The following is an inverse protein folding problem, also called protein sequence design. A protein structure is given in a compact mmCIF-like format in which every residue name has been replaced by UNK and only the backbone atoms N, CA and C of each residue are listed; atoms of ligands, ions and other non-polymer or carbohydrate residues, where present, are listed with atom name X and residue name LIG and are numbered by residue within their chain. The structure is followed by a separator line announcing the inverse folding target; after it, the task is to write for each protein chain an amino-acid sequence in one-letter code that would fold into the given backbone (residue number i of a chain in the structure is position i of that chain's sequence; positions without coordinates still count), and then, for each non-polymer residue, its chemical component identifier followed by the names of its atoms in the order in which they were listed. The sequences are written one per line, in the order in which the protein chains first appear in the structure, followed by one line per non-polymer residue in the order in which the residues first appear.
data_IF_859221549483
#
_entry.id   IF_859221549483
#
_cell.length_a   1.000
_cell.length_b   1.000
_cell.length_c   1.000
_cell.angle_alpha   90.00
_cell.angle_beta   90.00
_cell.angle_gamma   90.00
#
_symmetry.space_group_name_H-M   'P 1'
#
loop_
_entity.id
_entity.type
_entity.pdbx_description
1 polymer ?
#
# COMPACT_ATOMS: atom_id res chain seq x y z
N UNK A 1 6.83 36.75 -2.77
CA UNK A 1 5.42 36.45 -2.81
C UNK A 1 5.43 35.49 -3.40
N UNK A 2 5.17 34.29 -3.11
CA UNK A 2 5.29 32.88 -3.97
C UNK A 2 3.66 32.77 -3.38
N UNK A 3 3.24 32.54 -4.74
CA UNK A 3 2.14 31.86 -5.02
C UNK A 3 1.99 30.61 -4.90
N UNK A 4 0.72 29.56 -4.53
CA UNK A 4 0.19 28.51 -4.10
C UNK A 4 0.70 27.69 -5.06
N UNK A 5 1.88 26.52 -4.69
CA UNK A 5 1.99 25.22 -5.70
C UNK A 5 0.94 24.36 -6.19
N UNK A 6 0.38 24.49 -7.16
CA UNK A 6 -0.56 23.63 -7.79
C UNK A 6 -0.33 22.41 -7.24
N UNK A 7 -0.90 21.69 -6.40
CA UNK A 7 -1.13 19.88 -6.52
C UNK A 7 -1.65 19.34 -7.51
N UNK A 8 -0.25 18.34 -8.19
CA UNK A 8 -1.33 17.38 -8.89
C UNK A 8 -1.84 16.41 -8.91
N UNK A 9 -3.02 16.75 -7.88
CA UNK A 9 -3.83 15.93 -7.08
C UNK A 9 -5.00 16.43 -7.84
N UNK A 10 -5.78 16.19 -8.77
CA UNK A 10 -7.20 16.01 -9.36
C UNK A 10 -8.14 15.26 -8.67
N UNK A 11 -8.98 15.74 -7.44
CA UNK A 11 -9.73 14.72 -6.64
C UNK A 11 -10.66 14.58 -7.76
N UNK A 12 -10.72 13.21 -7.80
CA UNK A 12 -12.19 12.01 -8.38
C UNK A 12 -12.89 12.01 -7.07
N UNK A 13 -13.64 11.62 -7.21
CA UNK A 13 -14.84 11.88 -6.08
C UNK A 13 -14.28 10.14 -5.08
N UNK A 14 -13.84 10.49 -4.56
CA UNK A 14 -13.24 8.94 -3.53
C UNK A 14 -14.94 8.66 -2.80
N UNK A 15 -14.46 7.22 -3.53
CA UNK A 15 -15.40 6.07 -2.79
C UNK A 15 -15.18 5.84 -1.27
N UNK A 16 -15.11 6.38 -0.45
CA UNK A 16 -15.07 6.12 1.46
C UNK A 16 -15.76 5.08 1.94
N UNK A 17 -15.33 3.85 1.96
CA UNK A 17 -15.55 3.01 3.06
C UNK A 17 -15.46 3.23 4.25
N UNK A 18 -16.63 3.98 5.49
CA UNK A 18 -16.61 4.63 6.92
C UNK A 18 -15.82 3.41 6.99
N UNK A 19 -14.56 3.52 8.10
CA UNK A 19 -13.95 3.35 8.73
C UNK A 19 -14.92 2.89 10.58
N UNK A 20 -15.28 2.10 10.84
CA UNK A 20 -16.06 1.63 12.14
C UNK A 20 -14.86 1.64 13.42
N UNK A 21 -14.84 1.96 14.35
CA UNK A 21 -13.63 1.73 15.82
C UNK A 21 -13.30 0.15 16.17
N UNK A 22 -14.47 -0.66 15.30
CA UNK A 22 -13.71 -2.33 15.37
C UNK A 22 -12.31 -2.42 14.80
N UNK A 23 -12.02 -1.61 13.87
CA UNK A 23 -10.55 -2.00 13.19
C UNK A 23 -9.21 -1.83 13.74
N UNK A 24 -9.08 -1.14 14.80
CA UNK A 24 -7.82 -1.18 15.50
C UNK A 24 -7.44 -2.69 15.81
N UNK A 25 -8.34 -3.25 16.64
CA UNK A 25 -7.70 -4.41 17.46
C UNK A 25 -7.54 -5.52 16.32
N UNK A 26 -8.02 -4.92 15.00
CA UNK A 26 -7.78 -6.38 13.77
C UNK A 26 -6.05 -5.59 13.42
N UNK A 27 -5.94 -4.89 13.24
CA UNK A 27 -4.26 -4.50 12.94
C UNK A 27 -3.81 -4.72 13.90
N UNK A 28 -3.91 -4.84 15.24
CA UNK A 28 -2.91 -5.44 16.10
C UNK A 28 -2.65 -6.93 16.18
N UNK A 29 -4.28 -7.77 15.99
CA UNK A 29 -3.80 -9.26 15.48
C UNK A 29 -3.21 -9.44 13.89
N UNK A 30 -3.12 -8.73 12.92
CA UNK A 30 -2.47 -9.06 11.68
C UNK A 30 -1.05 -8.41 11.93
N UNK A 31 -0.47 -7.06 12.70
CA UNK A 31 0.56 -7.31 12.82
C UNK A 31 1.37 -8.09 14.04
N UNK A 32 0.88 -8.60 14.89
CA UNK A 32 1.03 -9.78 15.71
C UNK A 32 1.75 -11.52 15.09
N UNK A 33 0.87 -11.20 13.78
CA UNK A 33 1.45 -12.23 13.10
C UNK A 33 3.18 -12.53 12.76
N UNK A 34 3.24 -10.52 12.58
CA UNK A 34 4.79 -10.61 11.92
C UNK A 34 5.18 -10.71 13.40
N UNK A 35 6.39 -11.74 13.44
CA UNK A 35 7.43 -11.35 14.54
C UNK A 35 8.55 -10.54 14.57
N UNK A 36 8.80 -10.50 13.20
CA UNK A 36 9.46 -9.35 12.46
C UNK A 36 8.89 -8.09 11.88
N UNK A 37 8.54 -6.65 12.39
CA UNK A 37 8.75 -5.77 11.68
C UNK A 37 9.37 -5.57 10.70
N UNK A 38 10.42 -5.80 10.03
CA UNK A 38 11.31 -5.99 8.86
C UNK A 38 10.43 -6.95 7.93
N UNK A 39 9.80 -7.80 8.13
CA UNK A 39 9.23 -9.03 7.63
C UNK A 39 8.78 -8.40 6.08
N UNK A 40 8.18 -6.94 5.95
CA UNK A 40 7.25 -6.64 4.93
C UNK A 40 8.71 -6.04 3.78
N UNK A 41 10.09 -6.27 3.66
CA UNK A 41 10.81 -6.12 2.92
C UNK A 41 10.79 -7.43 1.97
N UNK A 42 10.64 -8.94 3.00
CA UNK A 42 10.90 -9.87 1.94
C UNK A 42 9.38 -10.10 1.37
N UNK A 43 8.65 -9.58 1.92
CA UNK A 43 6.97 -9.78 1.47
C UNK A 43 6.79 -8.58 0.11
N UNK A 44 7.38 -7.42 -0.19
CA UNK A 44 7.00 -6.83 -0.96
C UNK A 44 8.25 -6.99 -2.08
N UNK A 45 9.49 -7.30 -1.46
CA UNK A 45 10.49 -8.10 -2.78
C UNK A 45 9.78 -9.83 -3.69
N UNK A 46 9.32 -10.45 -2.82
CA UNK A 46 8.39 -11.12 -3.40
C UNK A 46 7.06 -11.34 -4.20
N UNK A 47 6.32 -10.07 -3.83
CA UNK A 47 5.24 -9.45 -5.05
C UNK A 47 6.09 -8.76 -5.94
N UNK A 48 7.31 -8.25 -6.10
CA UNK A 48 7.90 -7.94 -7.10
C UNK A 48 8.35 -8.99 -8.37
N UNK A 49 9.07 -10.09 -7.49
CA UNK A 49 9.40 -10.68 -8.32
C UNK A 49 7.75 -11.58 -9.10
N UNK A 50 6.68 -11.67 -8.61
CA UNK A 50 5.51 -12.46 -8.35
C UNK A 50 5.13 -11.97 -9.51
N UNK A 51 4.80 -10.41 -9.89
CA UNK A 51 5.26 -9.36 -10.62
C UNK A 51 5.80 -8.97 -11.97
N UNK A 52 6.69 -10.20 -12.07
CA UNK A 52 7.70 -10.32 -12.81
C UNK A 52 8.70 -9.01 -13.30
N UNK A 53 9.02 -8.53 -12.22
CA UNK A 53 10.45 -8.02 -12.30
C UNK A 53 11.80 -8.16 -12.67
N UNK A 54 12.49 -7.75 -13.03
CA UNK A 54 14.01 -8.12 -13.23
C UNK A 54 14.99 -7.79 -11.65
N UNK A 55 14.30 -6.68 -11.47
CA UNK A 55 15.46 -5.70 -10.30
C UNK A 55 14.16 -4.62 -9.67
N UNK A 56 14.23 -4.97 -7.95
CA UNK A 56 13.95 -4.68 -7.18
C UNK A 56 14.72 -2.91 -6.29
N UNK A 57 14.00 -1.86 -6.13
CA UNK A 57 15.32 -0.92 -5.81
C UNK A 57 14.48 -0.64 -4.22
N UNK A 58 15.23 -0.47 -3.38
CA UNK A 58 14.94 -0.25 -2.16
C UNK A 58 15.96 1.07 -1.83
N UNK A 59 15.04 2.27 -1.49
CA UNK A 59 15.33 3.06 -0.89
C UNK A 59 15.12 3.91 0.15
N UNK A 60 16.34 4.02 1.24
CA UNK A 60 15.48 4.51 3.19
C UNK A 60 15.83 5.72 3.14
N UNK A 61 15.22 6.86 3.50
CA UNK A 61 15.96 8.49 3.72
C UNK A 61 15.01 8.37 5.38
N UNK A 62 15.57 9.46 5.77
CA UNK A 62 15.04 10.45 6.75
C UNK A 62 14.14 11.87 6.09
N UNK A 63 13.18 11.86 6.59
CA UNK A 63 12.86 13.61 5.91
C UNK A 63 13.44 14.67 6.80
N UNK A 64 13.55 16.17 6.26
CA UNK A 64 14.54 16.61 6.56
C UNK A 64 14.91 17.24 8.57
N UNK A 65 13.48 16.91 9.04
CA UNK A 65 13.94 17.27 10.47
C UNK A 65 13.91 16.02 11.07
N UNK A 66 14.08 14.69 10.22
CA UNK A 66 14.68 13.54 10.54
C UNK A 66 13.34 13.09 11.89
N UNK A 67 12.24 13.25 11.87
CA UNK A 67 11.19 12.59 12.40
C UNK A 67 10.63 11.51 11.85
N UNK A 68 10.61 11.38 10.65
CA UNK A 68 10.00 10.31 9.90
C UNK A 68 11.15 9.74 8.76
N UNK A 69 11.18 8.39 8.90
CA UNK A 69 11.80 7.69 7.89
C UNK A 69 10.99 7.48 7.08
N UNK A 70 11.59 7.56 5.79
CA UNK A 70 11.02 7.04 4.76
C UNK A 70 11.35 5.71 3.84
N UNK A 71 10.76 4.90 4.02
CA UNK A 71 10.74 3.24 2.88
C UNK A 71 10.45 3.56 2.13
N UNK A 72 11.39 3.38 0.87
CA UNK A 72 10.48 3.31 -0.96
C UNK A 72 11.19 2.24 -1.29
N UNK A 73 10.02 1.32 -2.17
CA UNK A 73 10.27 -0.30 -2.87
C UNK A 73 9.86 0.08 -4.06
N UNK A 74 10.40 0.20 -5.30
CA UNK A 74 9.89 0.07 -6.45
C UNK A 74 10.64 -1.10 -7.38
N UNK A 75 10.03 -2.02 -7.49
CA UNK A 75 9.94 -2.57 -9.08
C UNK A 75 9.52 -2.53 -10.75
N UNK A 76 9.52 -2.84 -11.48
CA UNK A 76 9.25 -2.74 -12.86
C UNK A 76 8.47 -3.87 -13.52
N UNK A 77 7.62 -4.48 -12.37
CA UNK A 77 6.51 -5.55 -13.16
C UNK A 77 5.28 -5.03 -13.57
N UNK A 78 4.57 -5.97 -13.90
CA UNK A 78 2.96 -5.28 -14.34
C UNK A 78 2.27 -4.30 -14.05
N UNK A 79 2.59 -4.09 -12.58
CA UNK A 79 1.52 -3.14 -11.76
C UNK A 79 0.02 -3.55 -11.59
N UNK A 80 -0.62 -2.66 -11.24
CA UNK A 80 -2.23 -3.13 -10.56
C UNK A 80 -3.01 -2.16 -11.09
N UNK A 81 -4.01 -2.46 -11.49
CA UNK A 81 -5.26 -1.96 -11.66
C UNK A 81 -5.92 -1.49 -10.39
N UNK A 82 -7.04 -0.10 -10.56
CA UNK A 82 -8.13 0.12 -9.66
C UNK A 82 -8.44 -1.12 -8.60
N UNK A 83 -9.05 -2.08 -9.68
CA UNK A 83 -9.42 -3.38 -9.35
C UNK A 83 -9.01 -4.43 -8.17
N UNK A 84 -7.52 -4.35 -9.20
CA UNK A 84 -6.61 -5.71 -8.44
C UNK A 84 -5.74 -4.78 -6.93
N UNK A 85 -5.89 -3.49 -6.87
CA UNK A 85 -5.42 -2.58 -5.98
C UNK A 85 -6.97 -2.93 -4.30
N UNK A 86 -7.78 -2.33 -5.08
CA UNK A 86 -9.47 -3.25 -3.73
C UNK A 86 -9.29 -4.30 -3.35
N UNK A 87 -9.26 -5.27 -4.70
CA UNK A 87 -9.14 -6.50 -4.07
C UNK A 87 -7.81 -7.03 -3.22
N UNK A 88 -6.68 -6.47 -3.33
CA UNK A 88 -5.40 -6.77 -2.42
C UNK A 88 -6.01 -6.55 -0.80
N UNK A 89 -6.62 -4.57 -1.26
CA UNK A 89 -7.21 -4.61 0.21
C UNK A 89 -7.80 -5.60 0.99
N UNK A 90 -9.46 -6.01 0.45
CA UNK A 90 -10.36 -6.41 0.40
C UNK A 90 -9.77 -7.95 1.18
N UNK A 91 -8.78 -8.40 0.77
CA UNK A 91 -8.21 -9.64 1.18
C UNK A 91 -7.82 -9.45 2.61
N UNK A 92 -6.87 -8.11 2.91
CA UNK A 92 -6.93 -8.16 4.28
C UNK A 92 -7.97 -7.84 5.18
N UNK A 93 -9.37 -6.83 4.74
CA UNK A 93 -10.24 -7.13 5.73
C UNK A 93 -11.37 -8.31 5.83
N UNK A 94 -11.20 -9.14 4.53
CA UNK A 94 -11.93 -10.22 4.96
C UNK A 94 -11.35 -11.01 6.17
N UNK A 95 -9.89 -11.28 5.72
CA UNK A 95 -9.83 -12.53 6.05
C UNK A 95 -9.40 -11.77 7.85
N UNK A 96 -9.97 -10.85 8.56
CA UNK A 96 -9.95 -10.46 9.57
C UNK A 96 -11.39 -10.82 10.08
N UNK A 97 -12.52 -10.79 9.22
CA UNK A 97 -13.76 -11.08 9.31
C UNK A 97 -14.16 -12.61 9.52
N UNK A 98 -13.36 -12.88 8.88
CA UNK A 98 -13.58 -14.79 8.59
C UNK A 98 -12.29 -15.76 9.59
N UNK A 99 -11.87 -15.17 9.98
CA UNK A 99 -10.80 -15.90 11.19
C UNK A 99 -10.63 -17.91 10.62
N UNK A 100 -10.63 -17.52 9.37
CA UNK A 100 -10.16 -18.85 8.65
C UNK A 100 -8.34 -18.80 7.69
N UNK A 101 -7.27 -18.92 8.29
CA UNK A 101 -5.91 -18.54 7.47
C UNK A 101 -5.99 -19.01 6.31
N UNK A 102 -6.91 -20.44 6.23
CA UNK A 102 -6.77 -21.89 4.68
C UNK A 102 -7.47 -21.09 3.70
N UNK A 103 -8.00 -19.97 3.54
CA UNK A 103 -8.53 -19.15 2.76
C UNK A 103 -7.94 -18.00 1.82
N UNK A 104 -7.20 -17.72 2.63
CA UNK A 104 -5.93 -16.14 2.86
C UNK A 104 -4.99 -16.75 1.41
N UNK A 105 -5.37 -16.39 0.30
CA UNK A 105 -4.72 -16.38 -0.98
C UNK A 105 -3.27 -15.59 -0.58
N UNK A 106 -2.45 -16.41 -1.40
CA UNK A 106 -0.87 -16.32 -1.76
C UNK A 106 -0.49 -14.54 -1.31
N UNK A 107 -1.38 -13.76 -1.75
CA UNK A 107 -0.84 -12.22 -1.96
C UNK A 107 -1.86 -11.54 -1.09
N UNK A 108 -2.64 -11.81 -0.29
CA UNK A 108 -3.06 -10.58 0.99
C UNK A 108 -2.60 -10.48 2.06
N UNK A 109 -1.95 -11.56 2.94
CA UNK A 109 -1.27 -11.45 4.11
C UNK A 109 0.16 -10.32 4.16
N UNK A 110 0.55 -11.05 2.50
CA UNK A 110 2.30 -10.95 2.37
C UNK A 110 1.93 -8.86 2.53
N UNK A 111 1.27 -8.61 2.04
CA UNK A 111 0.67 -7.41 1.79
C UNK A 111 0.36 -6.04 3.13
N UNK A 112 -0.05 -7.19 3.89
CA UNK A 112 -0.86 -6.85 5.66
C UNK A 112 1.00 -6.28 6.40
N UNK A 113 1.95 -6.93 6.04
CA UNK A 113 3.48 -7.05 6.46
C UNK A 113 3.65 -5.01 6.50
N UNK A 114 3.43 -4.91 5.42
CA UNK A 114 3.90 -2.75 5.64
C UNK A 114 3.36 -2.03 7.06
N UNK A 115 2.22 -2.68 7.51
CA UNK A 115 1.82 -2.20 8.82
C UNK A 115 2.47 -2.55 9.71
N UNK A 116 3.10 -3.58 10.04
CA UNK A 116 4.41 -3.86 11.10
C UNK A 116 4.69 -2.91 11.09
N UNK A 117 5.51 -2.27 10.83
CA UNK A 117 6.56 -1.00 11.53
C UNK A 117 5.69 -0.33 11.77
N UNK A 118 4.42 0.56 12.16
CA UNK A 118 3.39 1.44 12.29
C UNK A 118 3.44 2.58 11.74
N UNK A 119 3.54 2.31 10.31
CA UNK A 119 3.64 3.76 9.21
C UNK A 119 2.45 4.58 9.59
N UNK A 120 3.02 5.70 9.35
CA UNK A 120 2.15 7.12 9.38
C UNK A 120 1.02 6.63 8.20
N UNK A 121 1.66 6.31 7.15
CA UNK A 121 1.27 6.31 5.41
C UNK A 121 1.65 5.30 4.94
N UNK A 122 0.93 4.80 4.32
CA UNK A 122 1.56 3.58 3.21
C UNK A 122 0.51 4.09 1.56
N UNK A 123 1.87 4.38 1.09
CA UNK A 123 1.50 5.05 -0.64
C UNK A 123 1.77 3.76 -1.51
N UNK A 124 0.56 3.12 -2.23
CA UNK A 124 1.05 2.31 -3.42
C UNK A 124 0.47 3.21 -4.64
N UNK A 125 1.62 3.13 -5.66
CA UNK A 125 1.78 3.94 -6.69
C UNK A 125 2.36 3.04 -7.69
N UNK A 126 0.90 2.79 -8.85
CA UNK A 126 1.27 1.86 -9.61
C UNK A 126 0.65 2.16 -10.96
N UNK A 127 1.46 1.49 -12.05
CA UNK A 127 1.06 1.46 -13.55
C UNK A 127 0.78 0.55 -14.10
N UNK A 128 -0.46 0.38 -14.86
CA UNK A 128 -0.66 -0.93 -15.62
C UNK A 128 -1.55 -0.78 -16.83
N UNK A 129 -1.14 -0.78 -17.96
CA UNK A 129 -1.50 -0.90 -19.31
C UNK A 129 -1.89 1.10 -19.47
N UNK A 130 -0.66 1.59 -19.43
CA UNK A 130 -0.69 3.27 -19.20
C UNK A 130 -1.51 3.82 -18.25
N UNK A 131 -2.37 3.47 -17.25
CA UNK A 131 -2.85 4.45 -16.22
C UNK A 131 -2.00 4.03 -15.18
N UNK A 132 -2.05 5.07 -14.31
CA UNK A 132 -1.46 5.30 -13.18
C UNK A 132 -2.75 5.59 -12.13
N UNK A 133 -2.53 4.33 -10.90
CA UNK A 133 -3.41 4.32 -9.90
C UNK A 133 -2.52 4.71 -8.44
N UNK A 134 -2.73 5.60 -7.83
CA UNK A 134 -2.28 5.80 -6.43
C UNK A 134 -3.14 5.18 -5.14
N UNK A 135 -2.69 4.72 -4.58
CA UNK A 135 -3.10 3.71 -3.40
C UNK A 135 -2.81 4.71 -2.03
N UNK A 136 -3.22 5.75 -1.09
CA UNK A 136 -3.09 5.89 0.05
C UNK A 136 -4.09 4.97 0.97
N UNK A 137 -3.05 4.53 2.45
CA UNK A 137 -3.80 3.72 3.49
C UNK A 137 -2.96 3.89 4.47
N UNK A 138 -4.08 4.33 5.23
CA UNK A 138 -3.46 4.73 6.81
C UNK A 138 -3.54 3.62 7.77
N UNK A 139 -3.25 4.06 9.33
CA UNK A 139 -3.02 3.07 9.93
C UNK A 139 -4.34 2.15 10.72
N UNK A 140 -5.26 2.96 10.12
CA UNK A 140 -6.52 2.94 10.91
C UNK A 140 -7.57 1.97 10.08
N UNK A 141 -6.44 1.76 9.11
CA UNK A 141 -7.27 0.72 7.75
C UNK A 141 -7.97 1.89 6.94
N UNK A 142 -8.01 3.11 6.88
CA UNK A 142 -8.82 3.49 6.02
C UNK A 142 -8.22 4.12 4.88
N UNK A 143 -8.65 3.98 3.41
CA UNK A 143 -7.87 4.19 1.95
C UNK A 143 -8.77 4.80 1.02
N UNK A 144 -8.19 5.78 -0.03
CA UNK A 144 -8.22 5.91 -0.56
C UNK A 144 -7.12 5.81 -2.13
N UNK A 145 -8.24 5.39 -2.82
CA UNK A 145 -7.67 5.81 -4.19
C UNK A 145 -7.81 6.26 -5.30
N UNK A 146 -6.96 6.97 -6.01
CA UNK A 146 -6.84 8.18 -6.85
C UNK A 146 -6.24 7.48 -8.45
N UNK A 147 -7.16 8.13 -9.70
CA UNK A 147 -7.00 7.46 -10.51
C UNK A 147 -5.57 8.85 -11.26
N UNK A 148 -4.57 8.42 -11.24
CA UNK A 148 -3.28 9.02 -11.35
C UNK A 148 -3.25 9.70 -13.06
N UNK A 149 -3.98 9.24 -13.16
CA UNK A 149 -4.27 9.81 -15.22
C UNK A 149 -3.49 8.94 -15.84
N UNK A 150 -2.85 8.88 -16.95
CA UNK A 150 -1.72 8.73 -17.67
C UNK A 150 -0.57 8.17 -17.56
N UNK A 151 0.33 7.63 -17.98
CA UNK A 151 1.07 7.55 -17.37
C UNK A 151 2.33 8.19 -18.25
N UNK A 152 3.10 9.14 -18.10
CA UNK A 152 4.07 9.83 -18.52
C UNK A 152 5.37 9.59 -18.50
N UNK A 153 5.66 8.80 -19.73
CA UNK A 153 6.92 7.79 -19.83
C UNK A 153 7.93 8.58 -19.50
N UNK A 154 8.87 8.58 -18.27
CA UNK A 154 9.98 9.73 -17.85
C UNK A 154 11.11 8.66 -18.45
#
# INVERSE_FOLDING_TARGET
MLGPVDSPYRTAPATEPASTPRDAGIVDDIVAQFGDPLAFYRELVQNAIDAGTAAVTIEVADDVAGEVIRVRVRDRGEGMDPDLLENQLLVLFRSTKERDPTKIGKFGIGFASVLAPGPRLVVVDTVRAGRRSILHLRPDLSFRIFDGGPATHS
#
